data_IF_695650760418
#
_entry.id   IF_695650760418
#
_cell.length_a   1.000
_cell.length_b   1.000
_cell.length_c   1.000
_cell.angle_alpha   90.00
_cell.angle_beta   90.00
_cell.angle_gamma   90.00
#
_symmetry.space_group_name_H-M   'P 1'
#
loop_
_entity.id
_entity.type
_entity.pdbx_description
1 polymer ?
#
# COMPACT_ATOMS: atom_id res chain seq x y z
N UNK A 1 -9.44 -16.19 -14.87
CA UNK A 1 -9.47 -14.64 -15.64
C UNK A 1 -9.63 -14.15 -14.56
N UNK A 2 -9.05 -13.16 -14.34
CA UNK A 2 -7.96 -12.23 -14.78
C UNK A 2 -6.79 -11.98 -13.58
N UNK A 3 -6.04 -13.26 -14.07
CA UNK A 3 -4.18 -12.57 -12.89
C UNK A 3 -3.93 -11.74 -13.69
N UNK A 4 -3.16 -10.53 -13.28
CA UNK A 4 -2.33 -9.62 -13.48
C UNK A 4 -2.08 -8.98 -14.92
N UNK A 5 -3.29 -8.22 -15.44
CA UNK A 5 -3.18 -7.30 -16.27
C UNK A 5 -1.97 -6.66 -16.29
N UNK A 6 -0.91 -6.72 -16.65
CA UNK A 6 0.40 -5.70 -16.93
C UNK A 6 0.53 -4.78 -16.93
N UNK A 7 1.65 -4.50 -15.59
CA UNK A 7 2.19 -3.19 -15.05
C UNK A 7 2.05 -2.95 -13.86
N UNK A 8 0.77 -2.86 -13.77
CA UNK A 8 0.27 -1.97 -12.26
C UNK A 8 0.61 -2.71 -10.99
N UNK A 9 1.09 -4.31 -11.25
CA UNK A 9 1.60 -5.21 -10.17
C UNK A 9 2.87 -4.68 -9.73
N UNK A 10 3.49 -4.94 -10.41
CA UNK A 10 5.24 -4.96 -10.48
C UNK A 10 5.61 -3.56 -9.45
N UNK A 11 4.92 -2.67 -10.11
CA UNK A 11 5.09 -1.24 -9.61
C UNK A 11 4.58 -1.40 -7.74
N UNK A 12 3.18 -2.11 -7.96
CA UNK A 12 2.99 -1.95 -6.64
C UNK A 12 3.85 -3.10 -5.74
N UNK A 13 4.14 -4.53 -6.27
CA UNK A 13 5.54 -4.80 -5.22
C UNK A 13 6.60 -4.01 -5.11
N UNK A 14 7.09 -3.54 -6.28
CA UNK A 14 8.15 -2.50 -5.89
C UNK A 14 7.73 -1.29 -4.75
N UNK A 15 6.42 -0.80 -4.87
CA UNK A 15 6.55 0.31 -3.97
C UNK A 15 6.14 -0.19 -2.61
N UNK A 16 5.40 -1.37 -2.64
CA UNK A 16 5.02 -1.85 -1.04
C UNK A 16 6.51 -2.49 -0.18
N UNK A 17 7.20 -3.10 -1.38
CA UNK A 17 8.88 -3.40 -0.94
C UNK A 17 9.55 -2.24 -0.48
N UNK A 18 9.50 -1.15 -1.24
CA UNK A 18 10.30 -0.02 -0.52
C UNK A 18 9.55 1.03 0.45
N UNK A 19 8.51 0.58 0.59
CA UNK A 19 7.73 1.14 1.88
C UNK A 19 8.16 -0.04 3.05
N UNK A 20 7.71 -1.34 2.70
CA UNK A 20 8.09 -1.84 3.85
C UNK A 20 9.60 -2.07 4.06
N UNK A 21 11.11 -1.54 3.61
CA UNK A 21 12.25 -1.46 4.01
C UNK A 21 12.16 -0.34 4.63
N UNK A 22 11.76 1.00 4.31
CA UNK A 22 12.25 2.02 4.37
C UNK A 22 10.75 2.85 5.66
N UNK A 23 9.83 2.41 5.65
CA UNK A 23 8.45 3.35 6.46
C UNK A 23 8.37 1.99 7.57
N UNK A 24 8.55 0.75 7.30
CA UNK A 24 7.82 -0.61 8.17
C UNK A 24 8.17 -0.13 9.38
N UNK A 25 9.85 -0.12 9.70
CA UNK A 25 10.41 -0.34 10.76
C UNK A 25 10.37 1.10 11.73
N UNK A 26 9.87 2.02 10.72
CA UNK A 26 9.31 3.65 11.25
C UNK A 26 7.71 3.40 12.23
N UNK A 27 6.89 2.51 11.65
CA UNK A 27 5.27 2.04 12.08
C UNK A 27 5.61 1.80 13.49
N UNK A 28 4.37 2.51 13.91
CA UNK A 28 4.03 1.76 15.17
C UNK A 28 3.27 0.55 15.15
N UNK A 29 3.13 0.05 16.94
CA UNK A 29 2.54 -1.53 16.46
C UNK A 29 1.08 -1.90 15.82
N UNK A 30 0.43 -0.52 16.43
CA UNK A 30 -1.08 -0.72 15.55
C UNK A 30 -1.11 -1.04 14.01
N UNK A 31 -0.04 -0.09 13.54
CA UNK A 31 0.07 0.21 12.19
C UNK A 31 0.76 -0.93 11.55
N UNK A 32 1.62 -1.83 12.05
CA UNK A 32 2.22 -2.67 11.36
C UNK A 32 0.87 -4.05 11.63
N UNK A 33 0.41 -4.13 12.79
CA UNK A 33 -1.00 -4.73 12.96
C UNK A 33 -1.94 -4.80 11.60
N UNK A 34 -2.23 -3.26 11.01
CA UNK A 34 -3.14 -3.06 10.08
C UNK A 34 -2.77 -3.09 8.89
N UNK A 35 -1.39 -3.18 8.05
CA UNK A 35 -0.67 -3.62 7.67
C UNK A 35 -0.75 -5.16 7.26
N UNK A 36 -0.86 -5.69 8.42
CA UNK A 36 -0.82 -7.20 8.33
C UNK A 36 -2.62 -7.69 7.81
N UNK A 37 -2.91 -6.74 8.47
CA UNK A 37 -4.46 -7.35 7.92
C UNK A 37 -4.51 -6.62 6.46
N UNK A 38 -3.68 -5.39 5.85
CA UNK A 38 -4.04 -5.19 4.42
C UNK A 38 -3.21 -6.56 3.74
N UNK A 39 -2.52 -6.65 4.13
CA UNK A 39 -1.61 -7.58 3.17
C UNK A 39 -2.73 -9.05 3.11
N UNK A 40 -3.41 -9.16 4.19
CA UNK A 40 -4.80 -10.12 3.91
C UNK A 40 -5.65 -10.26 2.64
N UNK A 41 -5.41 -8.66 1.91
CA UNK A 41 -6.78 -8.49 1.07
C UNK A 41 -5.85 -9.21 -0.29
N UNK A 42 -6.66 -8.94 -1.29
CA UNK A 42 -5.63 -8.92 -2.56
C UNK A 42 -5.01 -7.89 -3.18
N UNK A 43 -4.25 -7.76 -3.92
CA UNK A 43 -3.55 -6.91 -4.31
C UNK A 43 -4.49 -6.18 -5.16
N UNK A 44 -4.82 -6.36 -5.92
CA UNK A 44 -6.34 -5.54 -6.67
C UNK A 44 -6.90 -4.29 -5.83
N UNK A 45 -7.36 -5.23 -4.71
CA UNK A 45 -8.15 -4.32 -3.49
C UNK A 45 -7.18 -3.26 -3.29
N UNK A 46 -5.78 -3.34 -2.36
CA UNK A 46 -4.54 -2.81 -2.11
C UNK A 46 -4.31 -1.89 -2.80
N UNK A 47 -4.49 -1.79 -4.53
CA UNK A 47 -4.49 -1.26 -5.59
C UNK A 47 -5.38 -0.11 -5.59
N UNK A 48 -6.33 -0.33 -5.52
CA UNK A 48 -7.55 0.47 -5.89
C UNK A 48 -7.86 1.04 -4.64
N UNK A 49 -7.81 0.94 -3.47
CA UNK A 49 -7.89 1.67 -2.05
C UNK A 49 -6.76 2.98 -2.03
N UNK A 50 -5.63 2.35 -2.74
CA UNK A 50 -4.28 3.54 -2.80
C UNK A 50 -4.44 4.28 -3.77
N UNK A 51 -5.28 3.95 -5.02
CA UNK A 51 -5.74 4.17 -6.33
C UNK A 51 -6.98 5.81 -5.77
N UNK A 52 -7.42 5.32 -4.52
CA UNK A 52 -8.75 6.20 -4.00
C UNK A 52 -9.94 5.79 -4.69
N UNK A 53 -9.91 4.97 -5.49
CA UNK A 53 -10.66 4.09 -6.41
C UNK A 53 -12.11 3.16 -5.34
N UNK A 54 -11.18 3.06 -3.95
CA UNK A 54 -12.25 2.21 -3.71
C UNK A 54 -11.86 2.64 -1.59
N UNK A 55 -12.68 2.50 -0.67
CA UNK A 55 -12.34 3.03 0.48
C UNK A 55 -12.19 1.86 0.97
N UNK A 56 -11.03 1.89 2.37
CA UNK A 56 -10.57 1.07 2.96
C UNK A 56 -11.48 0.88 3.83
N UNK A 57 -11.20 -0.15 4.76
CA UNK A 57 -12.00 -0.43 6.37
C UNK A 57 -11.52 1.06 7.04
N UNK A 58 -12.08 1.50 7.96
CA UNK A 58 -11.50 2.67 8.92
C UNK A 58 -10.56 2.21 9.68
N UNK A 59 -10.23 1.17 9.98
CA UNK A 59 -8.76 -0.20 10.71
C UNK A 59 -7.80 0.25 9.80
N UNK A 60 -7.96 0.67 8.50
CA UNK A 60 -7.04 0.28 7.51
C UNK A 60 -6.63 1.56 6.98
N UNK A 61 -7.43 2.26 7.08
CA UNK A 61 -7.24 3.81 6.36
C UNK A 61 -6.16 4.62 7.43
N UNK A 62 -5.42 4.56 8.08
CA UNK A 62 -4.37 5.16 8.82
C UNK A 62 -3.13 4.26 7.70
N UNK A 63 -2.64 3.16 7.50
CA UNK A 63 -1.76 2.35 6.56
C UNK A 63 -1.99 2.92 5.61
N UNK A 64 -3.14 2.96 4.86
CA UNK A 64 -3.78 3.51 3.65
C UNK A 64 -3.14 4.62 3.26
N UNK A 65 -3.55 6.00 3.96
CA UNK A 65 -2.91 7.01 4.53
C UNK A 65 -1.68 7.26 4.15
N UNK A 66 -0.73 7.00 4.76
CA UNK A 66 0.72 6.50 5.08
C UNK A 66 1.17 5.67 3.97
N UNK A 67 0.60 4.78 3.42
CA UNK A 67 1.43 4.51 1.97
C UNK A 67 1.25 5.47 1.09
N UNK A 68 -0.30 5.95 0.92
CA UNK A 68 -0.64 7.45 0.03
C UNK A 68 0.56 8.42 -0.09
N UNK A 69 0.89 8.65 1.15
CA UNK A 69 1.32 9.80 1.43
C UNK A 69 3.47 9.58 1.12
N UNK A 70 3.89 8.19 1.24
CA UNK A 70 5.35 7.45 1.23
C UNK A 70 4.98 7.58 -0.67
N UNK A 71 4.20 7.13 -1.53
CA UNK A 71 3.98 7.16 -3.00
C UNK A 71 4.30 8.76 -4.07
N UNK A 72 3.44 9.81 -2.22
CA UNK A 72 3.45 11.20 -2.93
C UNK A 72 5.10 11.84 -2.91
N UNK A 73 6.12 11.28 -1.79
CA UNK A 73 7.60 11.87 -1.51
C UNK A 73 8.36 11.01 -2.78
N UNK A 74 8.37 9.95 -2.81
CA UNK A 74 9.41 9.04 -3.86
C UNK A 74 8.88 10.11 -5.25
N UNK A 75 8.08 9.95 -5.99
CA UNK A 75 7.57 10.80 -7.17
C UNK A 75 8.23 12.14 -7.37
N UNK A 76 8.30 12.86 -6.32
CA UNK A 76 9.26 14.08 -6.38
C UNK A 76 10.78 13.64 -6.52
N UNK A 77 11.11 12.81 -6.48
CA UNK A 77 12.45 12.79 -5.94
C UNK A 77 13.05 12.18 -7.56
N UNK A 78 12.95 12.75 -8.49
CA UNK A 78 14.18 12.26 -10.26
C UNK A 78 13.99 13.86 -10.81
#
# INVERSE_FOLDING_TARGET
MRWASRRGLLELDLFLGDFVAYEYPKLSMDMKAQYKELMTSADQDIFEWLMGRKVSDAALTPIVTAIRDYKRTVRKGY
#
